data_IF_832394427571
#
_entry.id   IF_832394427571
#
_cell.length_a   1.000
_cell.length_b   1.000
_cell.length_c   1.000
_cell.angle_alpha   90.00
_cell.angle_beta   90.00
_cell.angle_gamma   90.00
#
_symmetry.space_group_name_H-M   'P 1'
#
loop_
_entity.id
_entity.type
_entity.pdbx_description
1 polymer ?
#
# COMPACT_ATOMS: atom_id res chain seq x y z
N UNK A 1 -19.44 -28.74 26.49
CA UNK A 1 -19.09 -27.56 25.96
C UNK A 1 -17.94 -28.55 24.48
N UNK A 2 -18.46 -28.26 23.21
CA UNK A 2 -18.04 -29.18 22.27
C UNK A 2 -16.34 -28.66 21.60
N UNK A 3 -15.64 -29.15 21.41
CA UNK A 3 -14.19 -28.46 21.41
C UNK A 3 -14.33 -27.47 20.41
N UNK A 4 -14.97 -27.67 19.69
CA UNK A 4 -14.61 -26.59 18.48
C UNK A 4 -15.62 -25.07 19.07
N UNK A 5 -16.14 -25.33 20.55
CA UNK A 5 -16.84 -23.89 20.67
C UNK A 5 -16.05 -23.00 21.75
N UNK A 6 -14.74 -23.82 22.09
CA UNK A 6 -13.82 -23.85 23.07
C UNK A 6 -12.45 -22.88 22.24
N UNK A 7 -12.43 -23.56 21.47
CA UNK A 7 -11.41 -23.16 20.01
C UNK A 7 -12.11 -21.92 19.34
N UNK A 8 -13.07 -21.43 18.91
CA UNK A 8 -14.42 -20.71 18.44
C UNK A 8 -13.85 -19.19 20.00
N UNK A 9 -14.11 -19.79 21.03
CA UNK A 9 -14.00 -18.30 22.07
C UNK A 9 -12.20 -18.21 22.60
N UNK A 10 -11.41 -18.71 21.80
CA UNK A 10 -9.83 -18.53 22.18
C UNK A 10 -9.79 -17.26 20.55
N UNK A 11 -9.90 -17.84 19.55
CA UNK A 11 -9.87 -16.84 18.25
C UNK A 11 -11.08 -15.67 18.84
N UNK A 12 -12.03 -16.06 18.99
CA UNK A 12 -12.52 -14.39 19.22
C UNK A 12 -12.00 -13.22 20.42
N UNK A 13 -11.55 -14.16 21.43
CA UNK A 13 -10.25 -13.20 22.28
C UNK A 13 -9.33 -13.04 21.60
N UNK A 14 -8.64 -13.66 20.94
CA UNK A 14 -6.84 -13.16 20.56
C UNK A 14 -7.67 -12.11 19.11
N UNK A 15 -8.70 -12.33 18.59
CA UNK A 15 -8.97 -11.24 17.66
C UNK A 15 -9.46 -9.74 18.08
N UNK A 16 -9.78 -10.28 19.58
CA UNK A 16 -10.49 -8.76 20.51
C UNK A 16 -8.80 -8.90 20.86
N UNK A 17 -7.96 -8.75 21.13
CA UNK A 17 -6.72 -8.50 21.53
C UNK A 17 -5.37 -7.92 20.20
N UNK A 18 -5.46 -8.61 19.16
CA UNK A 18 -5.23 -8.07 18.27
C UNK A 18 -5.71 -6.80 17.65
N UNK A 19 -7.35 -6.62 17.55
CA UNK A 19 -7.94 -5.56 17.60
C UNK A 19 -7.93 -4.24 18.43
N UNK A 20 -7.86 -4.30 19.90
CA UNK A 20 -7.09 -3.42 20.36
C UNK A 20 -5.49 -3.15 20.27
N UNK A 21 -4.86 -4.26 19.99
CA UNK A 21 -3.56 -3.64 20.08
C UNK A 21 -3.52 -2.73 18.43
N UNK A 22 -4.01 -2.83 17.74
CA UNK A 22 -4.31 -1.95 16.25
C UNK A 22 -4.98 -0.68 16.45
N UNK A 23 -5.81 -1.08 17.44
CA UNK A 23 -6.71 0.20 17.95
C UNK A 23 -5.59 1.28 19.10
N UNK A 24 -5.13 0.57 19.58
CA UNK A 24 -3.59 0.61 20.06
C UNK A 24 -2.62 1.66 19.42
N UNK A 25 -2.12 1.27 18.13
CA UNK A 25 -1.64 2.02 17.45
C UNK A 25 -1.76 2.75 16.59
N UNK A 26 -3.39 2.76 16.44
CA UNK A 26 -4.07 4.26 16.08
C UNK A 26 -4.15 4.78 16.62
N UNK A 27 -4.10 5.00 18.13
CA UNK A 27 -4.36 6.23 19.39
C UNK A 27 -2.67 6.23 18.72
N UNK A 28 -1.81 5.43 19.39
CA UNK A 28 -0.62 6.10 19.28
C UNK A 28 0.09 7.06 18.02
N UNK A 29 -0.04 6.93 16.83
CA UNK A 29 -0.08 7.27 15.48
C UNK A 29 -0.99 7.88 14.95
N UNK A 30 -1.84 9.03 15.66
CA UNK A 30 -3.19 9.79 15.27
C UNK A 30 -3.77 9.79 14.13
N UNK A 31 -4.44 8.61 14.59
CA UNK A 31 -5.65 7.82 13.26
C UNK A 31 -6.86 8.48 14.23
N UNK A 32 -7.40 9.48 13.83
CA UNK A 32 -8.29 10.23 14.62
C UNK A 32 -9.70 9.46 14.14
N UNK A 33 -9.79 8.20 14.78
CA UNK A 33 -10.97 7.24 14.78
C UNK A 33 -11.97 8.14 15.68
N UNK A 34 -11.32 8.51 16.99
CA UNK A 34 -11.71 9.38 18.04
C UNK A 34 -12.92 10.65 17.24
N UNK A 35 -12.23 11.42 16.48
CA UNK A 35 -12.45 12.51 15.72
C UNK A 35 -13.81 12.17 14.46
N UNK A 36 -13.29 10.99 13.79
CA UNK A 36 -14.16 10.21 13.01
C UNK A 36 -15.74 9.76 13.82
N UNK A 37 -15.43 9.53 15.11
CA UNK A 37 -16.45 8.94 15.81
C UNK A 37 -17.14 10.36 16.55
N UNK A 38 -16.68 11.18 16.86
CA UNK A 38 -17.60 12.30 17.60
C UNK A 38 -17.90 13.51 16.72
N UNK A 39 -17.75 13.25 15.25
CA UNK A 39 -18.21 13.50 13.63
C UNK A 39 -20.00 12.72 13.96
N UNK A 40 -19.87 11.46 14.20
CA UNK A 40 -21.32 10.42 13.81
C UNK A 40 -20.75 9.98 11.90
N UNK A 41 -19.35 9.50 11.47
CA UNK A 41 -19.59 9.69 10.09
C UNK A 41 -19.12 8.02 9.85
N UNK A 42 -18.60 7.41 10.39
CA UNK A 42 -18.73 6.06 10.17
C UNK A 42 -19.93 5.51 10.46
N UNK A 43 -20.46 5.44 8.94
CA UNK A 43 -22.24 4.89 8.14
C UNK A 43 -21.23 3.06 7.37
N UNK A 44 -22.15 2.21 7.95
CA UNK A 44 -22.10 1.00 7.03
C UNK A 44 -23.94 0.50 7.45
N UNK A 45 -24.46 1.20 6.20
CA UNK A 45 -25.86 0.93 6.07
C UNK A 45 -26.83 1.64 7.54
N UNK A 46 -27.76 0.71 7.89
CA UNK A 46 -28.24 1.19 8.73
C UNK A 46 -27.32 1.19 10.49
N UNK A 47 -26.39 1.08 10.36
CA UNK A 47 -25.30 0.55 11.52
C UNK A 47 -24.75 2.43 11.88
N UNK A 48 -24.99 2.85 13.38
CA UNK A 48 -24.25 4.28 13.20
C UNK A 48 -23.26 3.63 14.31
N UNK A 49 -21.84 4.34 14.23
CA UNK A 49 -20.75 3.78 15.17
C UNK A 49 -20.34 5.69 15.78
N UNK A 50 -21.04 5.98 16.95
CA UNK A 50 -21.01 6.93 17.32
C UNK A 50 -19.94 7.00 18.65
N UNK A 51 -19.75 7.98 19.28
CA UNK A 51 -18.89 8.41 20.63
C UNK A 51 -19.64 7.74 21.78
N UNK A 52 -20.89 6.98 21.82
CA UNK A 52 -21.87 6.39 22.94
C UNK A 52 -21.86 4.83 22.43
N UNK A 53 -21.17 4.39 21.48
CA UNK A 53 -21.70 2.82 20.90
C UNK A 53 -21.96 2.69 20.13
N UNK A 54 -22.29 1.60 19.74
CA UNK A 54 -22.98 0.73 18.26
C UNK A 54 -24.36 0.61 18.24
N UNK A 55 -24.98 1.29 17.29
CA UNK A 55 -26.92 1.25 17.52
C UNK A 55 -27.09 1.03 16.44
N UNK A 56 -28.33 0.80 15.90
CA UNK A 56 -28.98 0.48 14.92
C UNK A 56 -30.09 1.13 14.44
N UNK A 57 -30.41 2.98 13.91
CA UNK A 57 -31.37 3.20 13.61
C UNK A 57 -32.63 2.46 12.67
N UNK A 58 -34.07 2.47 13.55
CA UNK A 58 -34.92 2.64 12.94
C UNK A 58 -35.36 4.02 12.56
N UNK A 59 -36.03 4.49 11.28
CA UNK A 59 -36.42 5.74 11.19
C UNK A 59 -37.21 6.28 12.37
N UNK A 60 -36.91 7.49 13.25
CA UNK A 60 -37.88 8.99 14.00
C UNK A 60 -37.46 9.28 14.64
N UNK A 61 -37.07 10.15 15.29
CA UNK A 61 -37.75 11.44 16.46
C UNK A 61 -36.17 11.36 17.32
N UNK A 62 -35.77 13.04 16.89
CA UNK A 62 -35.35 14.12 17.80
C UNK A 62 -34.32 13.82 19.18
N UNK A 63 -33.59 15.07 18.90
CA UNK A 63 -33.38 15.93 20.28
C UNK A 63 -32.40 15.68 20.70
N UNK A 64 -31.21 16.84 21.17
CA UNK A 64 -30.15 17.46 22.14
C UNK A 64 -29.43 16.47 23.23
N UNK A 65 -28.40 17.49 23.15
CA UNK A 65 -27.28 18.13 23.63
C UNK A 65 -26.60 17.30 25.16
N UNK A 66 -25.08 17.84 25.45
CA UNK A 66 -24.93 18.30 26.78
C UNK A 66 -23.27 16.97 27.22
N UNK A 67 -22.47 17.80 27.10
CA UNK A 67 -21.25 17.92 28.26
C UNK A 67 -20.70 17.05 29.48
N UNK A 68 -19.52 16.35 29.29
CA UNK A 68 -18.91 16.51 30.52
C UNK A 68 -17.24 16.12 30.33
N UNK A 69 -16.52 16.77 30.66
CA UNK A 69 -15.51 16.95 31.68
C UNK A 69 -14.14 15.93 31.78
N UNK A 70 -12.99 16.88 31.64
CA UNK A 70 -11.67 16.47 32.18
C UNK A 70 -11.39 14.97 33.42
N UNK A 71 -10.44 14.03 33.12
CA UNK A 71 -9.75 13.78 33.98
C UNK A 71 -7.66 13.32 34.02
N UNK A 72 -6.90 13.72 34.68
CA UNK A 72 -5.98 13.91 34.56
C UNK A 72 -5.38 12.93 35.66
N UNK A 73 -4.40 12.11 35.25
CA UNK A 73 -3.21 11.42 36.37
C UNK A 73 -2.60 10.40 35.89
N UNK A 74 -1.15 10.73 35.60
CA UNK A 74 0.22 9.88 36.33
C UNK A 74 0.48 8.31 36.20
N UNK A 75 1.70 8.06 35.75
CA UNK A 75 2.75 7.50 35.98
C UNK A 75 2.66 5.73 36.47
N UNK A 76 3.24 4.57 36.02
CA UNK A 76 4.27 3.99 36.47
C UNK A 76 4.82 2.94 35.58
N UNK A 77 6.22 2.37 35.94
CA UNK A 77 7.22 1.55 34.95
C UNK A 77 6.97 0.32 35.83
N UNK A 78 7.07 -0.83 34.80
CA UNK A 78 7.59 -2.19 35.25
C UNK A 78 8.14 -2.96 34.06
N UNK A 79 9.50 -3.08 33.52
CA UNK A 79 10.43 -3.46 33.64
C UNK A 79 10.57 -5.16 32.81
N UNK A 80 11.47 -5.72 32.07
CA UNK A 80 12.73 -6.78 31.83
C UNK A 80 11.97 -8.32 31.15
N UNK A 81 13.05 -8.41 30.71
CA UNK A 81 13.92 -9.32 30.09
C UNK A 81 13.80 -10.50 28.59
N UNK A 82 14.40 -9.97 27.86
CA UNK A 82 15.32 -11.22 27.02
C UNK A 82 15.21 -12.62 26.58
N UNK A 83 15.59 -12.73 25.58
CA UNK A 83 16.58 -14.10 25.04
C UNK A 83 16.61 -13.88 23.48
N UNK A 84 17.35 -13.22 23.14
CA UNK A 84 18.34 -14.36 21.77
C UNK A 84 18.32 -15.73 20.74
N UNK A 85 18.84 -15.30 19.72
CA UNK A 85 18.80 -16.15 18.88
C UNK A 85 18.39 -16.99 17.92
N UNK A 86 18.73 -17.69 16.78
CA UNK A 86 19.17 -17.50 15.83
C UNK A 86 19.12 -18.09 14.70
N UNK A 87 19.54 -17.24 13.40
CA UNK A 87 19.92 -17.90 12.30
C UNK A 87 19.48 -19.03 10.90
N UNK A 88 19.28 -18.67 9.76
CA UNK A 88 19.97 -19.06 8.99
C UNK A 88 19.11 -18.15 7.23
N UNK A 89 20.40 -17.92 6.64
CA UNK A 89 20.51 -17.67 5.52
C UNK A 89 19.88 -18.51 4.13
N UNK A 90 19.90 -17.85 3.36
CA UNK A 90 20.56 -17.94 2.02
C UNK A 90 20.31 -16.50 0.81
N UNK A 91 21.11 -16.21 -0.02
CA UNK A 91 21.50 -15.16 -0.75
C UNK A 91 21.06 -14.83 -1.78
N UNK A 92 20.16 -13.50 -2.44
CA UNK A 92 20.69 -13.36 -3.58
C UNK A 92 20.46 -11.88 -3.69
N UNK A 93 22.10 -11.79 -3.50
CA UNK A 93 22.72 -10.08 -3.23
C UNK A 93 22.26 -9.38 -5.00
N UNK A 94 21.38 -8.88 -4.89
CA UNK A 94 21.18 -7.37 -5.32
C UNK A 94 20.93 -6.77 -4.25
N UNK A 95 22.23 -5.54 -4.26
CA UNK A 95 21.84 -4.71 -3.16
C UNK A 95 21.11 -3.65 -3.31
N UNK A 96 19.61 -3.64 -2.40
CA UNK A 96 18.45 -3.43 -2.36
C UNK A 96 18.80 -1.39 -1.76
N UNK A 97 18.06 -1.00 -2.43
CA UNK A 97 18.09 0.70 -2.20
C UNK A 97 17.06 0.83 -1.22
N UNK A 98 16.53 -0.50 -0.61
CA UNK A 98 15.78 -0.27 0.66
C UNK A 98 16.81 -0.28 1.98
N UNK A 99 18.10 -0.75 2.07
CA UNK A 99 19.25 -0.49 2.63
C UNK A 99 19.69 0.37 3.07
N UNK A 100 19.70 1.01 1.63
CA UNK A 100 20.40 2.47 1.64
C UNK A 100 19.79 3.15 2.73
N UNK A 101 20.61 3.70 4.01
CA UNK A 101 20.22 4.68 5.21
C UNK A 101 20.18 5.85 4.58
N UNK A 102 18.22 6.72 4.87
CA UNK A 102 18.36 7.95 4.69
C UNK A 102 19.19 8.71 6.00
N UNK A 103 20.09 9.13 5.61
CA UNK A 103 20.49 10.36 6.63
C UNK A 103 19.35 11.18 7.39
N UNK A 104 19.31 11.19 9.00
CA UNK A 104 18.27 12.12 8.83
C UNK A 104 18.73 13.35 9.36
N UNK A 105 19.41 13.82 8.71
CA UNK A 105 20.26 15.41 8.46
C UNK A 105 19.87 15.81 6.82
N UNK A 106 18.61 16.80 6.88
CA UNK A 106 18.07 17.74 5.84
C UNK A 106 18.62 18.42 5.67
N UNK A 107 19.58 18.09 4.41
CA UNK A 107 20.39 20.11 3.72
C UNK A 107 19.82 20.70 2.97
N UNK A 108 19.41 21.60 2.68
CA UNK A 108 19.09 22.27 1.55
C UNK A 108 19.05 21.44 -0.10
N UNK A 109 17.81 21.16 -0.41
CA UNK A 109 17.67 21.15 -1.87
C UNK A 109 16.09 21.78 -1.76
N UNK A 110 16.25 22.83 -2.83
CA UNK A 110 15.11 23.67 -2.64
C UNK A 110 14.14 23.32 -3.28
N UNK A 111 12.49 23.95 -2.25
CA UNK A 111 11.34 22.91 -2.91
C UNK A 111 11.11 23.37 -4.53
N UNK A 112 12.02 23.43 -5.38
CA UNK A 112 12.33 23.44 -6.69
C UNK A 112 13.55 22.69 -7.17
N UNK A 113 14.07 21.67 -7.32
CA UNK A 113 14.76 20.69 -7.83
C UNK A 113 15.22 20.34 -9.28
N UNK A 114 16.10 20.29 -9.57
CA UNK A 114 16.31 19.69 -11.33
C UNK A 114 17.66 19.15 -11.40
N UNK A 115 17.76 18.03 -12.14
CA UNK A 115 19.18 16.99 -12.62
C UNK A 115 18.68 16.80 -14.16
N UNK A 116 20.03 16.48 -14.40
CA UNK A 116 20.08 15.95 -16.20
C UNK A 116 19.70 14.55 -15.66
N UNK A 117 18.38 14.12 -16.85
CA UNK A 117 18.31 12.93 -16.65
C UNK A 117 18.91 12.16 -16.86
N UNK A 118 19.83 11.83 -17.57
CA UNK A 118 21.31 10.96 -18.09
C UNK A 118 21.97 10.60 -17.08
N UNK A 119 22.06 11.43 -15.86
CA UNK A 119 22.72 11.40 -14.22
C UNK A 119 21.98 10.09 -13.21
N UNK A 120 20.42 10.21 -13.67
CA UNK A 120 19.86 9.17 -12.75
C UNK A 120 19.75 8.00 -13.53
N UNK A 121 19.78 6.65 -12.14
CA UNK A 121 19.03 5.43 -13.05
C UNK A 121 17.99 4.98 -12.04
N UNK A 122 18.11 5.85 -10.80
CA UNK A 122 17.85 5.16 -9.58
C UNK A 122 16.63 6.38 -9.07
N UNK A 123 15.21 6.28 -8.28
CA UNK A 123 14.38 7.18 -8.02
C UNK A 123 13.82 6.54 -7.10
N UNK A 124 13.94 7.10 -5.74
CA UNK A 124 13.76 6.91 -4.02
C UNK A 124 12.56 8.06 -3.58
N UNK A 125 11.86 7.52 -3.38
CA UNK A 125 10.69 8.26 -2.89
C UNK A 125 10.19 8.01 -1.54
N UNK A 126 10.97 8.76 -0.30
CA UNK A 126 10.77 8.54 1.02
C UNK A 126 9.04 9.51 1.96
N UNK A 127 7.96 9.33 1.41
CA UNK A 127 7.37 10.40 1.96
C UNK A 127 6.05 10.18 3.10
N UNK A 128 6.29 10.73 4.37
CA UNK A 128 5.42 10.50 5.27
C UNK A 128 3.64 10.62 4.60
N UNK A 129 3.37 12.25 4.48
CA UNK A 129 2.12 12.28 4.24
C UNK A 129 2.17 13.51 2.87
N UNK A 130 2.02 13.44 2.08
CA UNK A 130 1.68 14.33 0.78
C UNK A 130 0.96 13.48 -0.41
N UNK A 131 0.19 14.92 -1.09
CA UNK A 131 -0.26 14.65 -2.60
C UNK A 131 0.90 14.59 -3.26
N UNK A 132 0.97 12.99 -4.42
CA UNK A 132 2.04 13.23 -5.27
C UNK A 132 1.39 12.88 -6.99
N UNK A 133 1.77 13.64 -7.22
CA UNK A 133 1.39 13.51 -9.17
C UNK A 133 2.74 13.65 -9.78
N UNK A 134 2.98 12.59 -10.73
CA UNK A 134 4.19 12.09 -11.59
C UNK A 134 3.74 12.81 -13.09
N UNK A 135 4.12 13.92 -13.74
CA UNK A 135 4.15 14.33 -15.46
C UNK A 135 5.22 14.76 -16.13
N UNK A 136 4.93 14.71 -17.16
CA UNK A 136 6.12 15.30 -18.24
C UNK A 136 6.29 16.36 -18.18
N UNK A 137 8.02 16.72 -17.83
CA UNK A 137 8.20 18.20 -17.93
C UNK A 137 8.56 19.02 -19.22
N UNK A 138 8.57 19.87 -19.28
CA UNK A 138 8.47 20.97 -20.29
C UNK A 138 10.18 20.11 -21.01
N UNK A 139 10.86 20.21 -20.30
CA UNK A 139 12.43 20.16 -20.40
C UNK A 139 12.45 18.32 -20.53
N UNK A 140 12.90 18.19 -21.43
CA UNK A 140 12.80 16.55 -21.72
C UNK A 140 14.16 15.89 -21.42
N UNK A 141 15.45 17.15 -21.21
CA UNK A 141 16.89 16.56 -20.50
C UNK A 141 16.62 16.38 -19.31
N UNK A 142 15.99 16.93 -18.46
CA UNK A 142 15.87 17.08 -16.75
C UNK A 142 14.31 16.13 -16.24
N UNK A 143 14.68 15.90 -15.21
CA UNK A 143 14.27 15.15 -14.00
C UNK A 143 13.99 16.52 -12.72
N UNK A 144 13.02 17.04 -12.77
CA UNK A 144 12.25 18.00 -11.74
C UNK A 144 11.77 17.67 -10.35
N UNK A 145 11.60 17.63 -9.22
CA UNK A 145 11.06 17.72 -8.54
C UNK A 145 10.76 18.88 -7.72
N UNK A 146 9.04 19.24 -7.31
CA UNK A 146 8.89 20.32 -6.70
C UNK A 146 7.71 19.94 -5.53
N UNK A 147 8.47 20.87 -4.72
CA UNK A 147 7.38 21.08 -3.39
C UNK A 147 6.16 22.18 -3.17
N UNK A 148 5.46 21.96 -3.29
CA UNK A 148 4.11 23.43 -3.17
C UNK A 148 3.20 22.41 -1.20
N UNK A 149 2.98 23.63 -1.24
CA UNK A 149 2.21 23.68 0.18
C UNK A 149 2.43 23.37 1.27
N UNK A 150 4.03 22.30 1.44
CA UNK A 150 4.58 21.45 2.31
C UNK A 150 5.59 23.11 2.66
N UNK A 151 6.24 22.17 3.87
CA UNK A 151 7.69 23.09 4.66
C UNK A 151 8.99 22.76 3.91
N UNK A 152 9.33 23.46 3.39
CA UNK A 152 10.76 23.24 2.46
C UNK A 152 11.80 22.84 4.23
N UNK A 153 11.75 23.09 5.16
CA UNK A 153 12.57 22.11 6.54
C UNK A 153 12.14 20.93 6.50
N UNK A 154 11.39 20.24 5.76
CA UNK A 154 10.75 19.29 5.99
C UNK A 154 11.08 18.44 4.83
N UNK A 155 11.35 18.48 3.57
CA UNK A 155 11.68 18.35 2.29
C UNK A 155 12.87 18.26 2.11
N UNK A 156 13.55 17.24 1.45
CA UNK A 156 14.99 16.91 0.62
C UNK A 156 14.68 16.53 -0.52
N UNK A 157 15.44 16.96 -1.48
CA UNK A 157 15.89 16.83 -2.86
C UNK A 157 17.51 16.76 -3.36
N UNK A 158 17.93 15.13 -3.18
CA UNK A 158 19.53 14.96 -3.19
C UNK A 158 19.44 13.87 -4.00
N UNK A 159 20.71 14.41 -5.27
CA UNK A 159 21.30 13.82 -6.01
C UNK A 159 22.33 12.82 -5.64
N UNK A 160 22.19 11.42 -4.72
CA UNK A 160 23.63 10.62 -4.17
C UNK A 160 23.59 9.37 -4.94
N UNK A 161 25.35 10.11 -5.95
CA UNK A 161 25.91 8.70 -7.25
C UNK A 161 24.24 9.44 -7.94
N UNK A 162 24.01 7.96 -8.69
CA UNK A 162 22.95 8.11 -9.60
C UNK A 162 21.52 7.63 -8.83
N UNK A 163 21.06 8.24 -8.07
CA UNK A 163 20.07 7.95 -6.71
C UNK A 163 19.32 9.51 -6.62
N UNK A 164 18.43 9.52 -7.72
CA UNK A 164 17.66 10.93 -6.95
C UNK A 164 16.64 10.05 -5.54
N UNK A 165 17.08 10.86 -4.96
CA UNK A 165 16.13 10.89 -3.19
C UNK A 165 16.11 11.82 -2.62
N UNK A 166 14.03 11.57 -2.55
CA UNK A 166 13.39 12.81 -2.52
C UNK A 166 12.74 12.19 -0.81
N UNK A 167 12.58 13.26 -0.08
CA UNK A 167 12.09 12.57 1.24
C UNK A 167 11.03 14.34 1.78
N UNK A 168 10.03 13.31 2.60
CA UNK A 168 9.04 14.69 3.19
C UNK A 168 8.66 13.83 4.22
N UNK A 169 9.25 14.79 5.62
CA UNK A 169 9.03 13.98 6.94
C UNK A 169 7.79 14.84 7.25
N UNK A 170 6.63 14.78 7.51
CA UNK A 170 4.93 14.97 7.67
C UNK A 170 4.82 14.94 8.98
N UNK A 171 5.39 16.75 9.96
CA UNK A 171 5.02 16.76 11.62
C UNK A 171 3.59 16.98 11.84
N UNK A 172 3.42 17.03 12.70
CA UNK A 172 1.97 16.91 13.55
C UNK A 172 1.59 18.59 13.45
N UNK A 173 1.69 19.24 12.48
CA UNK A 173 1.16 20.92 12.74
C UNK A 173 -0.38 20.69 11.46
N UNK A 174 -1.45 21.51 12.09
CA UNK A 174 -2.09 21.72 10.97
C UNK A 174 -1.96 22.26 9.85
N UNK A 175 -1.91 21.29 8.62
CA UNK A 175 -1.72 22.05 7.34
C UNK A 175 -3.25 22.60 6.85
N UNK A 176 -2.94 24.21 6.31
CA UNK A 176 -4.36 24.62 6.01
C UNK A 176 -4.27 24.21 4.60
N UNK A 177 -3.27 23.33 3.77
CA UNK A 177 -3.40 22.54 2.56
C UNK A 177 -2.66 21.99 2.23
N UNK A 178 -2.74 20.06 1.95
CA UNK A 178 -1.93 19.36 2.04
C UNK A 178 -0.69 19.80 1.45
N UNK A 179 0.59 19.02 1.52
CA UNK A 179 1.31 18.95 1.06
C UNK A 179 1.77 18.25 -0.69
N UNK A 180 1.80 18.86 -1.67
CA UNK A 180 1.79 18.25 -2.70
C UNK A 180 3.65 18.28 -3.10
N UNK A 181 3.83 16.93 -3.71
CA UNK A 181 5.23 16.73 -4.64
C UNK A 181 4.63 16.45 -5.91
N UNK A 182 5.40 17.21 -6.79
CA UNK A 182 4.77 17.08 -8.10
C UNK A 182 6.46 16.69 -8.73
N UNK A 183 6.48 15.61 -9.17
CA UNK A 183 7.53 14.75 -9.90
C UNK A 183 7.51 14.87 -11.42
N UNK A 184 8.79 15.70 -12.01
CA UNK A 184 8.94 15.47 -13.58
C UNK A 184 9.71 15.03 -14.28
N UNK A 185 8.93 13.86 -14.79
CA UNK A 185 10.06 12.98 -15.10
C UNK A 185 9.40 12.45 -17.08
N UNK A 186 10.67 13.07 -17.83
CA UNK A 186 10.71 13.01 -19.24
C UNK A 186 10.37 11.79 -19.67
N UNK A 187 9.42 11.27 -21.20
CA UNK A 187 8.82 10.25 -21.50
C UNK A 187 9.60 9.51 -22.06
N UNK A 188 9.76 8.19 -22.44
CA UNK A 188 11.09 7.26 -22.70
C UNK A 188 11.84 7.61 -21.70
N UNK A 189 12.01 8.05 -20.48
CA UNK A 189 13.19 7.68 -19.50
C UNK A 189 13.24 6.43 -19.16
N UNK A 190 14.23 5.63 -18.73
CA UNK A 190 14.36 4.13 -18.00
C UNK A 190 15.19 4.23 -17.08
N UNK A 191 14.84 3.54 -16.35
CA UNK A 191 14.97 3.49 -14.67
C UNK A 191 15.68 1.99 -14.34
N UNK A 192 16.48 1.79 -14.01
CA UNK A 192 17.22 0.60 -12.95
C UNK A 192 15.78 0.28 -12.00
N UNK A 193 15.42 1.00 -11.06
CA UNK A 193 14.93 1.08 -10.23
C UNK A 193 13.50 2.41 -9.67
N UNK A 194 12.93 1.95 -9.23
CA UNK A 194 11.92 3.21 -8.55
C UNK A 194 11.16 2.52 -7.81
N UNK A 195 11.55 3.12 -6.35
CA UNK A 195 11.05 2.75 -5.07
C UNK A 195 10.62 3.88 -4.64
N UNK A 196 8.96 3.49 -3.99
CA UNK A 196 8.10 4.86 -3.41
C UNK A 196 7.76 4.09 -1.77
N UNK A 197 7.99 4.69 -1.30
CA UNK A 197 7.54 4.13 0.36
C UNK A 197 6.77 5.48 0.70
N UNK A 198 5.58 5.72 0.38
CA UNK A 198 4.69 6.44 0.93
C UNK A 198 3.47 6.33 2.21
N UNK A 199 3.99 6.49 3.15
CA UNK A 199 3.25 6.61 4.58
C UNK A 199 1.67 6.90 4.12
N UNK A 200 1.05 7.76 3.48
CA UNK A 200 -0.29 8.55 3.61
C UNK A 200 0.00 9.21 2.26
N UNK A 201 -0.83 8.89 0.91
CA UNK A 201 -0.78 9.94 -0.06
C UNK A 201 -2.05 9.54 -0.87
N UNK A 202 -2.60 9.96 -1.58
CA UNK A 202 -3.01 9.89 -3.21
C UNK A 202 -2.03 10.47 -3.91
N UNK A 203 -1.52 9.38 -4.80
CA UNK A 203 -0.96 9.09 -5.73
C UNK A 203 -1.28 8.91 -6.92
N UNK A 204 -0.87 9.91 -8.17
CA UNK A 204 -1.65 9.60 -9.85
C UNK A 204 -0.18 10.05 -10.46
N UNK A 205 -0.28 8.49 -11.19
CA UNK A 205 0.78 8.92 -12.53
C UNK A 205 -0.02 8.37 -13.30
N UNK A 206 -0.05 9.88 -14.66
CA UNK A 206 -0.80 9.57 -15.30
C UNK A 206 -0.30 9.71 -16.36
N UNK A 207 -0.53 9.24 -17.75
CA UNK A 207 0.41 9.96 -19.01
C UNK A 207 2.20 9.76 -19.20
N UNK A 208 2.84 8.95 -18.41
CA UNK A 208 3.91 8.99 -18.39
C UNK A 208 4.47 7.04 -19.00
N UNK A 209 4.48 7.30 -20.48
CA UNK A 209 5.11 6.24 -20.95
C UNK A 209 6.64 6.09 -20.32
N UNK A 210 7.35 5.40 -19.25
CA UNK A 210 8.49 4.99 -19.07
C UNK A 210 8.50 3.39 -18.39
N UNK A 211 9.77 3.18 -18.51
CA UNK A 211 10.40 1.90 -18.43
C UNK A 211 11.27 1.65 -16.94
N UNK A 212 11.14 0.60 -16.33
CA UNK A 212 12.26 0.07 -14.89
C UNK A 212 12.09 -1.15 -15.26
N UNK A 213 13.36 -1.12 -14.64
CA UNK A 213 13.88 -2.88 -14.70
C UNK A 213 13.10 -3.14 -13.01
N UNK A 214 13.11 -2.72 -11.84
CA UNK A 214 12.42 -2.96 -11.03
C UNK A 214 11.52 -1.70 -10.39
N UNK A 215 10.23 -2.02 -10.32
CA UNK A 215 9.19 -1.04 -9.35
C UNK A 215 8.91 -1.85 -8.20
N UNK A 216 8.99 -0.65 -7.40
CA UNK A 216 8.56 -1.15 -5.49
C UNK A 216 7.32 0.00 -5.01
N UNK A 217 6.48 -0.06 -5.17
CA UNK A 217 5.47 0.90 -4.21
C UNK A 217 4.84 -0.31 -3.01
N UNK A 218 4.90 1.04 -1.81
CA UNK A 218 4.64 0.58 -0.83
C UNK A 218 3.92 2.06 -0.22
N UNK A 219 2.54 2.13 0.24
CA UNK A 219 1.32 2.68 0.47
C UNK A 219 0.69 2.41 1.92
N UNK A 220 1.31 2.81 2.66
CA UNK A 220 0.79 2.74 3.94
C UNK A 220 -0.87 2.41 4.28
N UNK A 221 -1.29 4.25 3.76
CA UNK A 221 -2.66 4.48 3.26
C UNK A 221 -3.07 5.53 2.55
N UNK A 222 -4.31 5.57 1.21
CA UNK A 222 -4.62 5.91 0.64
C UNK A 222 -5.03 5.32 -1.04
N UNK A 223 -4.32 6.55 -2.20
CA UNK A 223 -4.64 5.71 -3.65
C UNK A 223 -3.45 6.14 -4.07
N UNK A 224 -2.86 4.46 -4.79
CA UNK A 224 -2.08 5.07 -5.82
C UNK A 224 -2.61 4.52 -6.98
N UNK A 225 -2.43 5.09 -8.59
CA UNK A 225 -3.39 5.35 -9.75
C UNK A 225 -2.19 5.24 -10.71
N UNK A 226 -1.65 4.63 -11.45
CA UNK A 226 -0.87 4.44 -12.53
C UNK A 226 -0.94 4.00 -13.90
N UNK A 227 -0.68 4.63 -15.08
CA UNK A 227 -1.06 4.28 -16.23
C UNK A 227 -0.04 4.26 -16.75
N UNK A 228 -0.06 3.27 -18.27
CA UNK A 228 0.65 3.00 -19.54
C UNK A 228 2.77 3.16 -18.83
N UNK A 229 3.33 2.22 -17.80
CA UNK A 229 4.31 1.76 -17.59
C UNK A 229 5.01 0.59 -17.63
N UNK A 230 5.65 -0.03 -18.18
CA UNK A 230 7.02 -0.99 -18.45
C UNK A 230 7.86 -1.17 -17.37
N UNK A 231 7.70 -2.86 -16.65
CA UNK A 231 8.47 -3.46 -15.88
C UNK A 231 9.09 -3.93 -16.45
N UNK A 232 10.86 -3.82 -17.06
CA UNK A 232 11.43 -5.44 -17.48
C UNK A 232 11.85 -6.88 -16.39
N UNK A 233 11.69 -6.52 -15.33
CA UNK A 233 12.46 -7.29 -14.50
C UNK A 233 11.05 -7.72 -13.05
N UNK A 234 11.20 -6.65 -12.30
CA UNK A 234 10.08 -7.24 -10.99
C UNK A 234 9.31 -6.01 -10.89
N UNK A 235 8.13 -6.06 -10.36
CA UNK A 235 7.15 -5.17 -9.70
C UNK A 235 6.29 -5.92 -8.38
N UNK A 236 6.62 -4.96 -7.42
CA UNK A 236 6.06 -5.04 -6.02
C UNK A 236 5.27 -4.08 -5.82
N UNK A 237 3.86 -4.30 -5.47
CA UNK A 237 3.15 -3.00 -4.94
C UNK A 237 2.15 -3.76 -4.03
N UNK A 238 2.29 -3.16 -2.84
CA UNK A 238 2.04 -3.05 -1.48
C UNK A 238 0.86 -1.62 -1.22
N UNK A 239 -0.34 -1.98 -0.82
CA UNK A 239 -1.14 -1.15 0.06
C UNK A 239 -1.64 -1.43 1.28
N UNK A 240 -1.73 -0.56 2.35
CA UNK A 240 -1.73 -1.56 3.83
C UNK A 240 -3.35 -0.95 3.70
N UNK A 241 -3.81 0.36 3.19
CA UNK A 241 -4.88 0.50 3.56
C UNK A 241 -5.42 1.59 2.29
N UNK A 242 -5.89 1.44 1.39
CA UNK A 242 -6.61 1.91 0.51
C UNK A 242 -6.97 1.37 -1.12
N UNK A 243 -6.53 2.29 -2.32
CA UNK A 243 -7.29 1.54 -3.57
C UNK A 243 -6.38 2.22 -4.81
N UNK A 244 -5.85 0.74 -5.15
CA UNK A 244 -4.73 0.39 -6.21
C UNK A 244 -5.29 0.56 -7.13
N UNK A 245 -5.41 1.27 -8.71
CA UNK A 245 -5.62 1.30 -10.04
C UNK A 245 -4.45 1.34 -11.03
N UNK A 246 -4.14 0.40 -11.31
CA UNK A 246 -2.94 0.16 -12.35
C UNK A 246 -3.74 0.04 -14.06
N UNK A 247 -3.24 0.61 -14.87
CA UNK A 247 -3.76 0.26 -16.65
C UNK A 247 -2.74 0.28 -17.14
N UNK A 248 -3.06 -0.35 -18.09
CA UNK A 248 -2.33 -0.32 -19.45
C UNK A 248 -0.62 -0.48 -19.28
N UNK A 249 -1.05 -1.86 -18.28
CA UNK A 249 0.73 -1.87 -17.73
C UNK A 249 1.46 -2.85 -18.49
N UNK A 250 2.24 -3.29 -18.78
CA UNK A 250 3.65 -4.28 -18.87
C UNK A 250 4.90 -4.93 -17.82
N UNK A 251 4.52 -6.37 -17.58
CA UNK A 251 5.62 -7.02 -16.79
C UNK A 251 6.00 -7.52 -17.17
N UNK A 252 7.60 -7.45 -17.72
CA UNK A 252 8.25 -9.17 -18.14
C UNK A 252 8.27 -9.67 -17.17
N UNK A 253 8.53 -9.49 -16.21
CA UNK A 253 8.93 -10.82 -15.28
C UNK A 253 8.04 -10.49 -13.91
N UNK A 254 8.61 -10.93 -12.68
CA UNK A 254 7.70 -11.43 -12.10
C UNK A 254 6.84 -9.96 -11.17
N UNK A 255 5.55 -10.30 -10.35
CA UNK A 255 4.59 -9.68 -9.89
C UNK A 255 4.50 -9.95 -8.86
N UNK A 256 4.51 -9.45 -7.77
CA UNK A 256 3.72 -8.86 -6.49
C UNK A 256 3.06 -7.95 -5.82
N UNK A 257 1.25 -8.17 -5.68
CA UNK A 257 0.84 -6.94 -5.56
C UNK A 257 0.24 -7.70 -4.02
N UNK A 258 0.09 -6.94 -2.44
CA UNK A 258 -0.42 -7.04 -1.82
C UNK A 258 -1.65 -5.67 -1.37
N UNK A 259 -2.38 -6.33 -0.99
CA UNK A 259 -3.61 -5.33 -0.71
C UNK A 259 -4.34 -5.92 0.91
N UNK A 260 -3.96 -4.90 1.85
CA UNK A 260 -4.41 -5.25 3.30
C UNK A 260 -5.71 -4.93 3.38
N UNK A 261 -6.01 -3.64 3.54
CA UNK A 261 -7.73 -3.24 3.07
C UNK A 261 -7.78 -2.47 2.39
N UNK A 262 -8.88 -3.45 1.41
CA UNK A 262 -9.09 -1.86 0.32
C UNK A 262 -9.81 -2.48 -1.11
N UNK A 263 -9.46 -1.72 -2.60
CA UNK A 263 -9.65 -2.61 -3.57
C UNK A 263 -8.38 -2.07 -4.33
N UNK A 264 -8.21 -3.46 -4.83
CA UNK A 264 -6.75 -3.48 -5.94
C UNK A 264 -7.31 -3.70 -7.29
N UNK A 265 -6.66 -2.74 -8.26
CA UNK A 265 -7.16 -3.24 -9.82
C UNK A 265 -6.29 -3.25 -10.56
N UNK A 266 -5.73 -4.31 -11.66
CA UNK A 266 -4.91 -4.16 -12.32
C UNK A 266 -5.09 -4.75 -13.74
N UNK A 267 -5.11 -3.49 -14.98
CA UNK A 267 -4.83 -4.08 -16.31
C UNK A 267 -3.70 -4.11 -17.21
N UNK A 268 -3.55 -4.96 -17.62
CA UNK A 268 -2.17 -5.50 -18.32
C UNK A 268 -1.81 -6.57 -18.68
N UNK A 269 -0.41 -6.78 -18.93
CA UNK A 269 0.35 -8.48 -19.00
C UNK A 269 1.68 -8.10 -18.42
N UNK A 270 1.25 -9.58 -17.82
CA UNK A 270 2.58 -10.24 -16.74
C UNK A 270 3.14 -11.48 -17.92
N UNK A 271 4.13 -11.42 -17.77
CA UNK A 271 5.03 -12.23 -18.77
C UNK A 271 6.00 -13.74 -17.36
N UNK A 272 6.02 -12.87 -16.21
CA UNK A 272 6.80 -14.02 -15.15
C UNK A 272 5.70 -14.53 -14.31
N UNK A 273 6.08 -14.69 -12.81
CA UNK A 273 5.42 -15.07 -11.83
C UNK A 273 4.42 -14.01 -11.21
N UNK A 274 3.05 -14.90 -10.77
CA UNK A 274 2.07 -13.50 -10.07
C UNK A 274 1.54 -14.27 -8.69
N UNK A 275 2.02 -13.41 -7.61
CA UNK A 275 1.74 -13.45 -6.54
C UNK A 275 0.84 -12.64 -6.06
N UNK A 276 -0.82 -12.58 -5.87
CA UNK A 276 -1.47 -11.52 -5.29
C UNK A 276 -2.10 -12.06 -3.97
N UNK A 277 -1.78 -11.23 -2.85
CA UNK A 277 -2.37 -11.15 -1.39
C UNK A 277 -3.63 -10.15 -1.57
N UNK A 278 -4.43 -10.54 -0.87
CA UNK A 278 -5.75 -9.61 -0.76
C UNK A 278 -6.22 -9.85 0.85
N UNK A 279 -6.03 -9.40 1.47
CA UNK A 279 -6.24 -9.20 3.32
C UNK A 279 -7.53 -9.46 3.23
N UNK A 280 -7.75 -7.87 2.95
CA UNK A 280 -9.73 -7.25 3.40
C UNK A 280 -9.89 -6.67 2.45
N UNK A 281 -11.19 -7.47 1.12
CA UNK A 281 -11.87 -6.56 0.04
C UNK A 281 -11.76 -7.19 -0.90
N UNK A 282 -11.78 -6.31 -1.92
CA UNK A 282 -11.73 -7.13 -3.61
C UNK A 282 -10.47 -6.73 -4.34
N UNK A 283 -9.75 -7.70 -5.04
CA UNK A 283 -8.76 -7.57 -6.27
C UNK A 283 -9.38 -8.06 -7.69
N UNK A 284 -9.04 -7.31 -8.58
CA UNK A 284 -9.39 -7.67 -9.93
C UNK A 284 -8.11 -7.56 -10.83
N UNK A 285 -7.82 -8.02 -11.48
CA UNK A 285 -6.94 -8.76 -12.27
C UNK A 285 -7.14 -9.20 -13.79
N UNK A 286 -6.87 -8.01 -14.98
CA UNK A 286 -7.58 -8.38 -15.80
C UNK A 286 -6.61 -8.27 -16.93
N UNK A 287 -6.29 -9.54 -17.35
CA UNK A 287 -4.79 -10.27 -17.29
C UNK A 287 -4.79 -10.51 -18.98
N UNK A 288 -4.17 -9.71 -20.15
CA UNK A 288 -3.27 -10.19 -21.38
C UNK A 288 -3.35 -11.65 -21.34
N UNK A 289 -3.40 -12.72 -22.00
CA UNK A 289 -3.17 -13.68 -22.24
C UNK A 289 -3.92 -14.89 -22.08
N UNK A 290 -3.51 -16.40 -21.88
CA UNK A 290 -4.64 -17.08 -21.58
C UNK A 290 -4.25 -17.84 -20.51
N UNK A 291 -5.76 -18.07 -19.68
CA UNK A 291 -5.48 -18.81 -18.28
C UNK A 291 -4.55 -20.25 -18.37
N UNK A 292 -4.49 -21.29 -18.99
CA UNK A 292 -3.20 -21.82 -19.50
C UNK A 292 -1.81 -21.65 -19.18
N UNK A 293 -1.63 -20.58 -19.53
CA UNK A 293 0.32 -20.40 -19.50
C UNK A 293 0.35 -20.41 -17.86
N UNK A 294 -0.21 -20.68 -17.34
CA UNK A 294 -0.52 -20.60 -15.41
C UNK A 294 -0.21 -21.69 -14.72
N UNK A 295 0.71 -22.30 -13.74
CA UNK A 295 -0.20 -23.17 -12.71
C UNK A 295 -0.48 -22.15 -11.67
N UNK A 296 -1.75 -22.50 -11.18
CA UNK A 296 -2.23 -21.89 -9.92
C UNK A 296 -2.10 -22.44 -8.48
N UNK A 297 -1.77 -21.65 -7.70
CA UNK A 297 -1.99 -21.93 -6.14
C UNK A 297 -2.90 -20.96 -5.63
N UNK A 298 -3.78 -21.43 -4.75
CA UNK A 298 -5.12 -20.76 -4.32
C UNK A 298 -5.69 -21.55 -3.17
N UNK A 299 -5.16 -19.97 -2.11
CA UNK A 299 -5.87 -19.94 -1.09
C UNK A 299 -6.53 -19.43 -0.28
N UNK A 300 -8.42 -19.86 0.07
CA UNK A 300 -9.16 -18.80 0.29
C UNK A 300 -9.88 -19.05 1.64
N UNK A 301 -9.26 -18.16 2.66
CA UNK A 301 -9.73 -18.01 3.62
C UNK A 301 -11.63 -17.56 4.03
N UNK A 302 -12.53 -16.46 3.63
CA UNK A 302 -13.29 -15.83 3.66
C UNK A 302 -14.02 -15.27 2.68
N UNK A 303 -14.51 -15.87 1.67
CA UNK A 303 -14.84 -15.16 0.06
C UNK A 303 -14.84 -16.20 -1.16
N UNK A 304 -13.64 -15.50 -1.96
CA UNK A 304 -13.77 -16.28 -3.31
C UNK A 304 -13.21 -15.94 -4.39
N UNK A 305 -12.25 -16.82 -4.82
CA UNK A 305 -11.39 -16.25 -5.70
C UNK A 305 -12.16 -16.73 -7.11
N UNK A 306 -12.08 -15.88 -7.77
CA UNK A 306 -12.67 -16.71 -9.24
C UNK A 306 -11.44 -16.39 -10.69
N UNK A 307 -11.24 -16.74 -11.51
CA UNK A 307 -9.92 -17.63 -12.82
C UNK A 307 -10.35 -17.87 -13.86
N UNK A 308 -11.11 -16.98 -14.50
CA UNK A 308 -11.53 -16.96 -16.35
C UNK A 308 -13.14 -17.78 -15.84
N UNK A 309 -13.95 -17.68 -14.82
CA UNK A 309 -15.19 -17.27 -14.54
C UNK A 309 -15.09 -18.98 -14.09
N UNK A 310 -14.74 -19.62 -13.15
CA UNK A 310 -14.47 -20.46 -12.64
C UNK A 310 -14.58 -20.41 -11.28
N UNK A 311 -15.44 -20.09 -10.51
CA UNK A 311 -15.20 -19.61 -8.88
C UNK A 311 -14.76 -20.45 -7.86
N UNK A 312 -14.03 -20.59 -6.90
CA UNK A 312 -13.16 -21.14 -5.82
C UNK A 312 -13.36 -20.46 -4.40
N UNK A 313 -14.03 -20.98 -3.50
CA UNK A 313 -14.63 -20.60 -2.26
C UNK A 313 -14.40 -21.21 -1.23
N UNK A 314 -14.09 -21.32 0.34
CA UNK A 314 -13.92 -22.01 0.85
C UNK A 314 -13.08 -23.13 1.44
N UNK A 315 -11.77 -22.73 0.64
CA UNK A 315 -10.52 -23.70 0.25
C UNK A 315 -9.95 -24.38 1.82
N UNK A 316 -10.10 -25.64 2.02
CA UNK A 316 -9.67 -26.07 2.98
C UNK A 316 -7.64 -26.26 3.39
N UNK A 317 -6.86 -25.02 3.63
CA UNK A 317 -5.52 -25.04 2.76
C UNK A 317 -5.54 -24.90 1.63
N UNK A 318 -4.90 -24.99 0.60
CA UNK A 318 -4.10 -24.91 -0.62
C UNK A 318 -4.46 -25.65 -1.67
N UNK A 319 -5.48 -24.90 -3.30
CA UNK A 319 -5.48 -25.85 -3.67
C UNK A 319 -4.85 -25.31 -5.27
N UNK A 320 -4.20 -26.44 -5.69
CA UNK A 320 -3.06 -26.65 -6.86
C UNK A 320 -3.97 -27.16 -8.01
N UNK A 321 -3.51 -26.41 -9.26
CA UNK A 321 -4.12 -26.39 -10.39
C UNK A 321 -2.96 -26.80 -11.49
N UNK A 322 -2.73 -27.82 -12.00
CA UNK A 322 -1.79 -27.84 -13.11
C UNK A 322 -2.00 -27.79 -14.41
N UNK A 323 -1.51 -27.11 -15.09
CA UNK A 323 -1.88 -26.81 -16.37
C UNK A 323 -0.82 -27.72 -17.42
N UNK A 324 -0.99 -27.79 -18.21
CA UNK A 324 0.04 -28.95 -19.15
C UNK A 324 0.48 -27.86 -20.36
N UNK A 325 1.93 -27.82 -20.31
CA UNK A 325 3.33 -27.02 -20.99
C UNK A 325 2.69 -25.55 -20.41
N UNK A 326 2.04 -25.01 -18.79
CA UNK A 326 2.22 -23.64 -18.13
C UNK A 326 3.73 -23.68 -17.65
N UNK A 327 4.59 -22.87 -17.66
CA UNK A 327 5.82 -22.56 -17.51
C UNK A 327 5.82 -21.35 -16.10
N UNK A 328 4.40 -19.87 -16.56
CA UNK A 328 4.16 -19.37 -15.04
C UNK A 328 3.67 -19.83 -13.95
N UNK A 329 3.70 -19.22 -12.79
CA UNK A 329 2.79 -19.87 -11.55
C UNK A 329 2.18 -18.31 -11.35
N UNK A 330 0.86 -18.48 -10.64
CA UNK A 330 0.29 -17.08 -10.22
C UNK A 330 -0.35 -18.29 -9.06
N UNK A 331 -0.10 -17.30 -7.84
CA UNK A 331 -0.51 -17.63 -6.41
C UNK A 331 -1.45 -16.57 -6.19
N UNK A 332 -2.55 -16.75 -5.79
CA UNK A 332 -4.00 -16.04 -4.97
C UNK A 332 -4.14 -16.35 -3.70
N UNK A 333 -3.91 -15.64 -3.00
CA UNK A 333 -4.04 -15.83 -1.03
C UNK A 333 -5.56 -14.47 -1.17
N UNK A 334 -6.21 -14.88 -0.83
CA UNK A 334 -7.31 -14.02 -0.29
C UNK A 334 -8.15 -14.73 0.94
N UNK A 335 -7.91 -13.70 2.18
CA UNK A 335 -8.41 -13.43 3.25
C UNK A 335 -9.63 -13.25 3.64
N UNK A 336 -9.70 -12.19 2.93
CA UNK A 336 -11.10 -12.10 3.29
C UNK A 336 -12.42 -11.27 2.72
N UNK A 337 -12.91 -11.60 1.51
CA UNK A 337 -13.22 -10.89 0.19
C UNK A 337 -12.96 -11.63 -0.98
N UNK A 338 -12.73 -11.14 -2.12
CA UNK A 338 -12.49 -11.85 -2.73
C UNK A 338 -11.42 -11.25 -4.01
N UNK A 339 -10.97 -12.41 -4.85
CA UNK A 339 -10.13 -11.95 -5.99
C UNK A 339 -10.32 -12.42 -7.42
N UNK A 340 -10.42 -11.44 -8.23
CA UNK A 340 -11.36 -11.84 -9.65
C UNK A 340 -9.76 -11.78 -10.58
N UNK A 341 -9.69 -12.48 -11.34
CA UNK A 341 -8.40 -12.90 -12.56
C UNK A 341 -9.21 -13.14 -13.82
N UNK A 342 -9.38 -12.29 -14.70
CA UNK A 342 -10.06 -12.70 -16.18
C UNK A 342 -8.67 -12.29 -16.89
N UNK A 343 -9.08 -12.95 -18.37
CA UNK A 343 -7.81 -13.25 -19.11
C UNK A 343 -8.70 -13.13 -20.61
N UNK A 344 -7.45 -11.92 -20.92
CA UNK A 344 -8.53 -11.36 -22.93
C UNK A 344 -7.29 -11.40 -23.88
#
# INVERSE_FOLDING_TARGET
MKKFTKIMLIIAVSLLGAGLIFCGVSTAMGASVWRMAKNGELRYGNWHIGPVGLYYSSADGDDEEDDMDDFDEDDDDSDDDDSDDDDSDDDDAITDISDMEFSTEVPAGGADSSFDVSSIRNIKLDIDAAEITVKEPDDSTKIRAVLKHGKEKYYSCRLDGDTLKIKYDAKKHYYKRSPQIILYLPKGSSFDELNFDIGAADMSWKDFDSTCNRLIVDVGAGNFEAERFQVDGKMDVSVGVGNVEITDSVVYGDVALDCGVGNFSMEGSVEGNLKADCGMGSMTLDLNGEEKEYNYKLSCGLGSIDVDGETYSNISGDKEVKNEGAEKNMELDCGMGSIEVDFE
#
